data_IF_714621373724
#
_entry.id   IF_714621373724
#
_cell.length_a   1.000
_cell.length_b   1.000
_cell.length_c   1.000
_cell.angle_alpha   90.00
_cell.angle_beta   90.00
_cell.angle_gamma   90.00
#
_symmetry.space_group_name_H-M   'P 1'
#
loop_
_entity.id
_entity.type
_entity.pdbx_description
1 polymer ?
#
# COMPACT_ATOMS: atom_id res chain seq x y z
N UNK A 1 51.62 42.02 -17.98
CA UNK A 1 51.72 40.76 -17.69
C UNK A 1 53.03 39.95 -18.02
N UNK A 2 53.72 38.98 -16.78
CA UNK A 2 54.81 38.35 -17.46
C UNK A 2 54.35 37.11 -17.93
N UNK A 3 54.68 36.84 -18.75
CA UNK A 3 54.53 35.45 -19.25
C UNK A 3 53.90 34.41 -18.73
N UNK A 4 54.68 33.99 -17.56
CA UNK A 4 54.01 32.99 -16.50
C UNK A 4 52.67 33.37 -16.15
N UNK A 5 52.48 34.29 -15.47
CA UNK A 5 51.01 35.06 -15.16
C UNK A 5 50.09 35.01 -16.62
N UNK A 6 50.50 35.28 -17.93
CA UNK A 6 49.81 34.83 -19.04
C UNK A 6 49.51 33.22 -19.19
N UNK A 7 50.54 32.57 -19.11
CA UNK A 7 50.21 30.76 -19.15
C UNK A 7 49.26 30.29 -18.27
N UNK A 8 49.52 31.14 -16.79
CA UNK A 8 48.67 30.09 -15.99
C UNK A 8 47.13 30.55 -15.97
N UNK A 9 46.85 31.88 -16.21
CA UNK A 9 45.38 32.36 -16.47
C UNK A 9 45.08 31.83 -18.24
N UNK A 10 45.66 31.19 -18.98
CA UNK A 10 45.19 30.44 -20.10
C UNK A 10 44.76 29.05 -19.76
N UNK A 11 45.76 28.65 -18.94
CA UNK A 11 45.23 27.02 -18.16
C UNK A 11 43.94 27.08 -17.70
N UNK A 12 43.97 28.01 -16.46
CA UNK A 12 42.73 27.98 -15.75
C UNK A 12 41.59 28.62 -16.70
N UNK A 13 41.53 29.33 -17.53
CA UNK A 13 40.80 29.60 -18.45
C UNK A 13 39.94 28.04 -19.70
N UNK A 14 40.98 27.28 -19.76
CA UNK A 14 41.15 26.13 -20.63
C UNK A 14 40.31 25.03 -19.43
N UNK A 15 40.69 25.38 -18.12
CA UNK A 15 40.01 24.09 -17.48
C UNK A 15 38.18 24.70 -17.13
N UNK A 16 38.46 25.77 -16.69
CA UNK A 16 36.93 26.46 -16.67
C UNK A 16 36.19 26.31 -18.07
N UNK A 17 36.70 26.73 -18.93
CA UNK A 17 35.75 26.03 -20.28
C UNK A 17 35.17 24.52 -20.50
N UNK A 18 36.49 23.87 -20.47
CA UNK A 18 36.52 22.64 -19.85
C UNK A 18 35.43 21.95 -19.48
N UNK A 19 35.13 22.49 -17.55
CA UNK A 19 34.27 22.19 -17.30
C UNK A 19 32.98 22.49 -18.07
N UNK A 20 32.76 23.51 -18.28
CA UNK A 20 31.47 24.17 -18.98
C UNK A 20 30.76 23.52 -20.07
N UNK A 21 31.84 22.96 -21.15
CA UNK A 21 31.92 22.26 -22.35
C UNK A 21 31.32 20.56 -21.84
N UNK A 22 32.11 20.18 -20.61
CA UNK A 22 31.47 18.78 -20.02
C UNK A 22 30.27 18.85 -19.69
N UNK A 23 30.16 20.02 -18.72
CA UNK A 23 28.63 20.14 -18.43
C UNK A 23 27.45 20.48 -19.50
N UNK A 24 27.74 21.18 -20.21
CA UNK A 24 26.87 20.84 -21.72
C UNK A 24 26.49 19.91 -22.64
N UNK A 25 27.66 18.98 -22.63
CA UNK A 25 28.04 17.44 -23.42
C UNK A 25 27.55 16.47 -22.82
N UNK A 26 27.61 16.94 -21.17
CA UNK A 26 26.82 15.72 -20.37
C UNK A 26 25.45 15.63 -21.01
N UNK A 27 24.66 14.20 -21.29
CA UNK A 27 23.31 14.43 -21.82
C UNK A 27 22.78 13.98 -20.27
N UNK A 28 22.00 15.27 -20.39
CA UNK A 28 20.98 14.71 -18.69
C UNK A 28 19.45 14.83 -19.38
N UNK A 29 19.72 13.49 -20.13
CA UNK A 29 17.76 13.30 -20.26
C UNK A 29 17.01 12.72 -19.74
N UNK A 30 17.12 13.29 -17.81
CA UNK A 30 16.26 13.15 -17.29
C UNK A 30 14.68 12.89 -17.85
N UNK A 31 13.87 11.80 -17.50
CA UNK A 31 12.62 11.26 -17.97
C UNK A 31 11.75 11.64 -16.27
N UNK A 32 10.69 12.75 -16.36
CA UNK A 32 10.21 13.34 -15.15
C UNK A 32 9.25 12.78 -14.74
N UNK A 33 8.43 12.32 -13.53
CA UNK A 33 7.75 11.08 -13.19
C UNK A 33 6.40 12.06 -11.69
N UNK A 34 5.75 11.86 -11.57
CA UNK A 34 5.15 12.07 -10.39
C UNK A 34 3.88 11.62 -9.96
N UNK A 35 3.40 12.50 -8.64
CA UNK A 35 2.51 11.37 -8.59
C UNK A 35 2.39 11.52 -6.89
N UNK A 36 1.39 10.09 -6.02
CA UNK A 36 1.24 9.80 -4.57
C UNK A 36 2.85 9.71 -3.98
N UNK A 37 2.04 10.32 -2.96
CA UNK A 37 3.53 10.61 -1.90
C UNK A 37 3.53 9.13 -1.20
N UNK A 38 2.81 8.22 -1.34
CA UNK A 38 2.95 6.67 -1.28
C UNK A 38 3.67 5.83 -1.89
N UNK A 39 3.64 6.57 -3.14
CA UNK A 39 3.98 5.59 -3.72
C UNK A 39 5.69 6.13 -4.04
N UNK A 40 6.01 7.23 -3.74
CA UNK A 40 7.73 8.12 -3.36
C UNK A 40 9.01 6.95 -3.03
N UNK A 41 8.32 6.32 -1.83
CA UNK A 41 9.75 5.84 -1.25
C UNK A 41 10.00 4.59 -2.59
N UNK A 42 9.06 3.64 -3.02
CA UNK A 42 9.06 2.76 -3.84
C UNK A 42 10.35 3.74 -5.10
N UNK A 43 9.70 4.26 -5.46
CA UNK A 43 10.08 4.91 -6.81
C UNK A 43 11.53 5.85 -6.58
N UNK A 44 11.79 5.70 -5.38
CA UNK A 44 13.07 6.64 -5.17
C UNK A 44 14.00 5.63 -4.85
N UNK A 45 14.00 3.93 -4.61
CA UNK A 45 14.40 2.87 -4.99
C UNK A 45 14.73 2.34 -6.10
N UNK A 46 13.73 1.73 -6.80
CA UNK A 46 13.86 1.55 -8.11
C UNK A 46 14.19 2.56 -8.97
N UNK A 47 14.14 3.54 -8.85
CA UNK A 47 14.75 4.46 -10.26
C UNK A 47 16.16 4.25 -9.83
N UNK A 48 16.31 4.72 -8.56
CA UNK A 48 18.08 4.90 -8.32
C UNK A 48 18.79 3.22 -8.99
N UNK A 49 17.75 1.78 -8.59
CA UNK A 49 18.61 0.48 -9.22
C UNK A 49 18.62 0.86 -10.54
N UNK A 50 17.78 1.18 -11.35
CA UNK A 50 17.19 0.84 -12.71
C UNK A 50 18.52 1.96 -13.36
N UNK A 51 18.88 3.14 -12.61
CA UNK A 51 20.04 3.97 -13.28
C UNK A 51 21.58 3.17 -13.13
N UNK A 52 21.89 2.67 -12.41
CA UNK A 52 22.75 2.18 -11.73
C UNK A 52 23.11 1.27 -12.83
N UNK A 53 22.10 0.71 -13.25
CA UNK A 53 22.01 -0.65 -14.57
C UNK A 53 21.72 0.28 -16.03
N UNK A 54 20.72 1.15 -16.63
CA UNK A 54 20.59 1.44 -17.81
C UNK A 54 20.97 2.56 -18.22
N UNK A 55 21.42 3.60 -16.84
CA UNK A 55 22.37 4.90 -17.11
C UNK A 55 21.13 5.75 -17.74
N UNK A 56 19.10 5.54 -17.37
CA UNK A 56 18.97 6.38 -17.70
C UNK A 56 18.03 7.38 -16.18
N UNK A 57 17.95 8.53 -16.46
CA UNK A 57 17.72 8.95 -15.08
C UNK A 57 15.78 9.19 -15.16
N UNK A 58 15.11 8.76 -13.83
CA UNK A 58 13.65 8.99 -13.78
C UNK A 58 13.67 10.22 -12.22
N UNK A 59 13.35 11.01 -12.47
CA UNK A 59 13.08 11.80 -11.32
C UNK A 59 11.26 11.62 -11.29
N UNK A 60 11.86 11.41 -9.79
CA UNK A 60 10.06 11.19 -9.21
C UNK A 60 9.49 12.50 -8.41
N UNK A 61 8.21 13.21 -8.57
CA UNK A 61 8.37 14.21 -8.39
C UNK A 61 6.68 13.69 -6.99
N UNK A 62 7.06 13.88 -5.91
CA UNK A 62 5.58 13.54 -4.94
C UNK A 62 4.29 14.74 -5.18
N UNK A 63 3.90 14.79 -5.28
CA UNK A 63 3.21 15.99 -5.76
C UNK A 63 1.64 15.58 -5.12
N UNK A 64 1.25 14.13 -4.98
CA UNK A 64 -0.15 13.57 -4.73
C UNK A 64 -0.53 13.42 -6.30
N UNK A 65 -1.54 12.20 -5.67
CA UNK A 65 -2.00 11.54 -7.15
C UNK A 65 -2.65 12.15 -8.34
N UNK A 66 -3.76 13.26 -7.46
CA UNK A 66 -4.45 14.12 -8.73
C UNK A 66 -3.76 15.11 -9.28
N UNK A 67 -2.49 15.12 -8.45
CA UNK A 67 -1.56 16.42 -9.27
C UNK A 67 -0.37 15.74 -10.45
N UNK A 68 -0.36 14.34 -9.89
CA UNK A 68 0.26 13.13 -10.72
C UNK A 68 -0.16 13.03 -12.23
N UNK A 69 -1.30 13.06 -11.86
CA UNK A 69 -2.42 12.65 -13.33
C UNK A 69 -2.63 13.86 -14.22
N UNK A 70 -2.73 15.00 -13.32
CA UNK A 70 -3.02 16.37 -14.33
C UNK A 70 -1.61 16.73 -14.78
N UNK A 71 -0.64 16.03 -14.33
CA UNK A 71 0.69 16.57 -15.12
C UNK A 71 1.30 15.76 -16.40
N UNK A 72 0.33 14.49 -16.49
CA UNK A 72 0.60 13.43 -17.37
C UNK A 72 -0.75 14.02 -19.00
N UNK A 73 -1.61 14.88 -17.88
CA UNK A 73 -2.72 15.27 -19.10
C UNK A 73 -2.20 16.82 -19.58
N UNK A 74 -1.16 17.33 -19.17
CA UNK A 74 -0.65 18.49 -19.61
C UNK A 74 0.70 18.28 -20.05
N UNK A 75 0.94 16.91 -20.34
CA UNK A 75 2.54 16.73 -20.62
C UNK A 75 3.96 17.34 -19.79
N UNK A 76 3.53 17.68 -18.70
CA UNK A 76 4.52 18.24 -17.45
C UNK A 76 5.72 16.84 -16.83
N UNK A 77 4.70 15.72 -17.17
CA UNK A 77 4.78 13.92 -16.26
C UNK A 77 4.75 13.07 -17.73
N UNK A 78 5.96 12.52 -17.51
CA UNK A 78 5.75 10.82 -18.74
C UNK A 78 4.96 9.68 -17.76
N UNK A 79 4.51 9.72 -16.46
CA UNK A 79 3.98 9.15 -16.12
C UNK A 79 3.81 9.58 -14.97
N UNK A 80 2.46 9.12 -14.70
CA UNK A 80 0.98 9.83 -13.22
C UNK A 80 0.95 8.67 -12.60
N UNK A 81 1.30 8.80 -11.14
CA UNK A 81 1.10 7.77 -10.00
C UNK A 81 0.04 7.83 -9.32
N UNK A 82 -1.12 6.91 -9.13
CA UNK A 82 -1.74 6.92 -7.88
C UNK A 82 -1.59 5.70 -7.00
N UNK A 83 -2.01 6.17 -5.60
CA UNK A 83 -2.78 4.52 -4.77
C UNK A 83 -3.80 4.54 -4.45
N UNK A 84 -4.58 4.15 -5.71
CA UNK A 84 -6.33 4.13 -5.47
C UNK A 84 -6.19 3.25 -7.00
N UNK A 85 -7.63 2.68 -6.53
CA UNK A 85 -8.46 2.43 -8.36
C UNK A 85 -8.23 3.57 -9.06
N UNK A 86 -8.64 3.42 -10.38
CA UNK A 86 -9.33 4.30 -11.33
C UNK A 86 -10.50 4.52 -11.55
N UNK A 87 -11.15 5.54 -11.66
CA UNK A 87 -12.84 5.87 -11.32
C UNK A 87 -12.96 6.54 -13.29
N UNK A 88 -14.39 6.71 -13.01
CA UNK A 88 -14.30 7.92 -14.32
C UNK A 88 -14.16 9.24 -13.85
N UNK A 89 -13.89 9.65 -12.45
CA UNK A 89 -13.02 11.02 -12.04
C UNK A 89 -11.69 10.82 -11.87
N UNK A 90 -11.26 10.03 -12.31
CA UNK A 90 -9.49 10.22 -12.67
C UNK A 90 -8.83 10.64 -13.43
N UNK A 91 -9.42 10.86 -14.71
CA UNK A 91 -8.99 11.51 -15.55
C UNK A 91 -10.11 12.83 -15.71
N UNK A 92 -9.69 14.09 -16.39
CA UNK A 92 -10.07 15.18 -16.79
C UNK A 92 -11.26 15.01 -17.48
N UNK A 93 -12.35 16.04 -17.52
CA UNK A 93 -13.53 15.42 -18.49
C UNK A 93 -13.18 15.63 -19.80
N UNK A 94 -13.45 14.46 -20.37
CA UNK A 94 -12.65 14.33 -22.26
C UNK A 94 -11.95 13.57 -22.10
N UNK A 95 -11.00 13.66 -21.58
CA UNK A 95 -9.69 12.45 -21.65
C UNK A 95 -10.69 10.72 -21.16
N UNK A 96 -9.84 10.01 -22.01
CA UNK A 96 -10.90 8.16 -21.56
C UNK A 96 -9.67 7.38 -21.71
N UNK A 97 -9.95 6.44 -20.86
CA UNK A 97 -8.60 5.85 -20.73
C UNK A 97 -8.70 4.56 -22.18
N UNK A 98 -7.43 4.33 -22.81
CA UNK A 98 -7.34 2.80 -24.10
C UNK A 98 -7.90 1.67 -23.39
N UNK A 99 -9.04 1.50 -23.63
CA UNK A 99 -8.97 -0.03 -23.14
C UNK A 99 -8.17 -1.13 -24.30
N UNK A 100 -7.16 -1.55 -22.86
CA UNK A 100 -6.68 -2.73 -23.74
C UNK A 100 -7.30 -3.82 -23.34
N UNK A 101 -8.22 -4.47 -22.44
CA UNK A 101 -8.51 -5.41 -22.23
C UNK A 101 -10.10 -5.70 -22.52
N UNK A 102 -10.16 -6.36 -24.25
CA UNK A 102 -11.45 -6.67 -24.56
C UNK A 102 -12.60 -6.02 -23.74
N UNK A 103 -13.48 -5.08 -23.92
CA UNK A 103 -14.73 -4.28 -23.41
C UNK A 103 -15.25 -5.41 -22.36
N UNK A 104 -15.10 -6.61 -22.59
CA UNK A 104 -15.74 -7.02 -21.62
C UNK A 104 -14.83 -7.45 -20.40
N UNK A 105 -13.91 -7.50 -20.21
CA UNK A 105 -12.71 -7.29 -18.89
C UNK A 105 -12.37 -6.05 -18.21
N UNK A 106 -12.45 -5.95 -17.12
CA UNK A 106 -12.02 -4.56 -16.96
C UNK A 106 -10.05 -4.98 -16.21
N UNK A 107 -9.91 -5.53 -16.61
CA UNK A 107 -8.58 -6.07 -16.64
C UNK A 107 -7.90 -7.11 -17.34
N UNK A 108 -6.34 -7.08 -17.51
CA UNK A 108 -5.45 -8.40 -18.68
C UNK A 108 -4.27 -7.70 -17.94
N UNK A 109 -3.89 -8.92 -18.31
CA UNK A 109 -1.84 -9.17 -18.12
C UNK A 109 -1.21 -8.03 -19.07
N UNK A 110 -0.18 -7.98 -17.96
CA UNK A 110 0.41 -6.35 -18.72
C UNK A 110 1.27 -7.31 -20.18
N UNK A 111 1.61 -8.43 -20.39
CA UNK A 111 2.41 -9.31 -21.47
C UNK A 111 1.63 -9.45 -22.24
N UNK A 112 1.61 -9.06 -23.77
CA UNK A 112 1.08 -9.59 -24.98
C UNK A 112 0.76 -7.58 -25.49
N UNK A 113 0.38 -7.09 -24.51
CA UNK A 113 -0.12 -5.34 -24.93
C UNK A 113 0.66 -4.60 -25.09
N UNK A 114 2.08 -4.51 -25.43
CA UNK A 114 3.14 -3.53 -25.86
C UNK A 114 2.88 -3.47 -26.73
N UNK A 115 2.52 -4.08 -28.19
CA UNK A 115 2.47 -3.41 -29.71
C UNK A 115 0.98 -2.78 -29.61
N UNK A 116 0.09 -3.24 -28.86
CA UNK A 116 -0.95 -2.38 -29.07
C UNK A 116 -0.87 -0.94 -28.35
N UNK A 117 -0.13 -0.65 -27.50
CA UNK A 117 0.03 0.70 -26.91
C UNK A 117 0.81 1.17 -27.72
N UNK A 118 1.64 1.02 -28.37
CA UNK A 118 3.00 1.07 -29.42
C UNK A 118 2.15 1.77 -31.01
N UNK A 119 1.09 0.39 -31.14
CA UNK A 119 0.10 1.08 -32.88
C UNK A 119 -0.61 1.54 -32.48
N UNK A 120 -0.79 2.01 -31.28
CA UNK A 120 -2.41 2.88 -30.86
C UNK A 120 -2.38 4.29 -32.09
N UNK A 121 -3.93 3.91 -32.80
CA UNK A 121 -4.07 5.26 -33.61
C UNK A 121 -5.05 5.78 -32.98
N UNK A 122 -5.49 5.74 -31.97
CA UNK A 122 -6.46 6.43 -31.12
C UNK A 122 -6.11 8.19 -31.25
N UNK A 123 -7.16 9.38 -31.13
CA UNK A 123 -6.75 10.62 -30.61
C UNK A 123 -5.82 10.40 -29.47
N UNK A 124 -5.43 11.43 -29.00
CA UNK A 124 -4.35 11.94 -27.36
C UNK A 124 -5.35 11.45 -26.30
N UNK A 125 -6.36 12.16 -26.76
CA UNK A 125 -7.93 12.02 -25.28
C UNK A 125 -7.66 10.36 -24.88
N UNK A 126 -8.19 10.12 -25.74
CA UNK A 126 -8.19 8.28 -25.85
C UNK A 126 -7.49 7.79 -25.61
N UNK A 127 -6.29 7.91 -25.17
CA UNK A 127 -4.94 7.27 -24.98
C UNK A 127 -4.44 6.66 -24.12
N UNK A 128 -5.21 7.21 -22.56
CA UNK A 128 -4.19 7.12 -21.53
C UNK A 128 -4.42 5.51 -21.10
N UNK A 129 -3.36 5.06 -20.39
CA UNK A 129 -3.35 4.04 -20.43
C UNK A 129 -3.17 3.82 -18.84
N UNK A 130 -3.54 2.71 -17.87
CA UNK A 130 -3.69 2.68 -16.42
C UNK A 130 -3.03 1.41 -16.38
N UNK A 131 -2.06 0.92 -15.55
CA UNK A 131 -1.39 0.53 -15.45
C UNK A 131 -1.09 -0.46 -13.92
N UNK A 132 -1.61 -1.06 -13.56
CA UNK A 132 -1.16 -2.03 -11.93
C UNK A 132 0.01 -2.17 -11.84
N UNK A 133 0.33 -1.72 -11.13
CA UNK A 133 1.92 -2.69 -11.05
C UNK A 133 2.30 -2.69 -9.22
N UNK A 134 1.53 -2.34 -9.21
CA UNK A 134 1.88 -3.31 -7.19
C UNK A 134 0.89 -3.15 -6.60
N UNK A 135 0.47 -3.99 -5.40
CA UNK A 135 -0.53 -3.88 -4.85
C UNK A 135 0.01 -3.62 -2.81
N UNK A 136 -0.63 -2.61 -2.35
CA UNK A 136 -0.18 -2.37 -1.17
C UNK A 136 -1.33 -2.55 0.08
N UNK A 137 -0.59 -3.38 1.04
CA UNK A 137 -1.77 -3.81 1.52
C UNK A 137 -1.20 -3.17 2.99
N UNK A 138 -2.83 -2.95 3.87
CA UNK A 138 -2.37 -2.54 5.47
C UNK A 138 -2.81 -3.02 6.45
N UNK A 139 -2.24 -3.10 7.59
CA UNK A 139 -2.51 -3.97 8.75
C UNK A 139 -3.31 -3.25 10.08
N UNK A 140 -4.34 -3.29 10.41
CA UNK A 140 -4.17 -2.78 11.92
C UNK A 140 -4.00 -3.79 12.82
N UNK A 141 -2.75 -2.84 13.44
CA UNK A 141 -2.06 -3.69 14.86
C UNK A 141 -2.56 -2.73 15.93
N UNK A 142 -2.44 -3.50 16.76
CA UNK A 142 -2.97 -3.44 18.08
C UNK A 142 -2.07 -3.90 19.23
N UNK A 143 -1.96 -3.69 20.44
CA UNK A 143 -1.52 -4.32 21.87
C UNK A 143 -2.43 -3.92 22.94
N UNK A 144 -2.80 -5.53 23.17
CA UNK A 144 -4.18 -5.39 24.02
C UNK A 144 -3.64 -5.59 25.11
N UNK A 145 -4.59 -5.10 26.56
CA UNK A 145 -4.07 -5.45 27.99
C UNK A 145 -4.34 -6.89 27.90
N UNK A 146 -3.11 -7.56 28.89
CA UNK A 146 -2.62 -9.09 29.25
C UNK A 146 -4.29 -10.18 29.26
N UNK A 147 -5.42 -9.36 30.25
CA UNK A 147 -6.37 -10.06 30.19
C UNK A 147 -6.99 -10.85 29.05
N UNK A 148 -6.45 -10.18 27.72
CA UNK A 148 -6.87 -10.80 26.44
C UNK A 148 -6.09 -11.53 25.70
N UNK A 149 -5.18 -12.18 26.55
CA UNK A 149 -4.26 -13.55 25.96
C UNK A 149 -5.42 -15.23 27.30
N UNK A 150 -6.54 -14.59 28.19
CA UNK A 150 -7.10 -15.56 28.99
C UNK A 150 -7.59 -16.41 27.74
N UNK A 151 -7.74 -17.72 28.19
CA UNK A 151 -7.97 -18.88 27.29
C UNK A 151 -9.51 -19.20 27.59
N UNK A 152 -10.86 -19.06 26.84
CA UNK A 152 -11.61 -19.45 26.88
C UNK A 152 -12.26 -20.69 26.26
N UNK A 153 -12.37 -21.66 27.31
CA UNK A 153 -12.90 -23.15 26.45
C UNK A 153 -14.73 -22.82 25.63
N UNK A 154 -14.29 -22.87 24.15
CA UNK A 154 -15.48 -23.25 23.45
C UNK A 154 -16.07 -24.90 23.20
N UNK A 155 -16.82 -25.12 23.62
CA UNK A 155 -18.00 -26.07 23.79
C UNK A 155 -17.24 -27.28 24.94
N UNK A 156 -17.25 -29.09 25.56
CA UNK A 156 -16.77 -29.72 26.25
C UNK A 156 -15.91 -30.14 25.10
N UNK A 157 -15.09 -29.13 24.64
CA UNK A 157 -13.71 -30.08 23.84
C UNK A 157 -12.18 -28.95 24.02
N UNK A 158 -11.35 -29.26 23.64
CA UNK A 158 -9.87 -28.90 23.44
C UNK A 158 -9.65 -27.15 23.28
N UNK A 159 -11.05 -26.86 22.66
CA UNK A 159 -10.73 -25.44 22.00
C UNK A 159 -10.65 -24.02 22.44
N UNK A 160 -9.49 -23.54 22.50
CA UNK A 160 -9.47 -22.65 23.33
C UNK A 160 -9.67 -21.34 22.65
N UNK A 161 -10.42 -20.23 22.91
CA UNK A 161 -10.14 -18.75 22.61
C UNK A 161 -9.91 -17.86 23.42
N UNK A 162 -9.10 -16.70 22.94
CA UNK A 162 -9.00 -15.64 23.67
C UNK A 162 -9.66 -14.32 23.17
N UNK A 163 -10.01 -13.27 23.47
CA UNK A 163 -10.40 -11.69 23.02
C UNK A 163 -9.05 -11.49 21.81
N UNK A 164 -7.88 -12.01 21.87
CA UNK A 164 -7.50 -11.69 20.07
C UNK A 164 -7.90 -12.12 19.41
N UNK A 165 -8.35 -13.12 19.22
CA UNK A 165 -9.04 -14.54 18.14
C UNK A 165 -9.72 -13.73 17.30
N UNK A 166 -10.79 -12.86 18.51
CA UNK A 166 -11.95 -12.42 18.05
C UNK A 166 -11.67 -11.06 17.47
N UNK A 167 -10.69 -10.05 17.04
CA UNK A 167 -10.36 -8.92 16.71
C UNK A 167 -10.52 -9.37 15.47
N UNK A 168 -11.53 -9.25 14.01
CA UNK A 168 -11.37 -9.09 12.92
C UNK A 168 -12.33 -8.40 12.64
N UNK A 169 -12.66 -7.39 11.52
CA UNK A 169 -13.30 -5.42 11.47
C UNK A 169 -13.86 -6.49 10.13
N UNK A 170 -15.05 -6.34 10.07
CA UNK A 170 -15.50 -6.64 8.60
C UNK A 170 -16.30 -5.55 8.10
N UNK A 171 -15.28 -4.78 7.19
CA UNK A 171 -15.40 -3.15 6.84
C UNK A 171 -15.81 -3.47 5.43
N UNK A 172 -16.83 -4.59 4.94
CA UNK A 172 -17.45 -4.78 3.57
C UNK A 172 -18.64 -5.09 4.05
N UNK A 173 -19.35 -4.99 5.37
CA UNK A 173 -20.22 -5.48 5.55
C UNK A 173 -21.31 -4.18 5.52
N UNK A 174 -22.61 -4.63 4.61
CA UNK A 174 -23.66 -3.43 4.56
C UNK A 174 -24.27 -2.88 5.51
N UNK A 175 -23.78 -3.84 7.04
CA UNK A 175 -24.07 -3.03 8.08
C UNK A 175 -23.52 -1.97 8.52
N UNK A 176 -22.17 -1.37 7.94
CA UNK A 176 -21.75 -0.46 8.54
C UNK A 176 -20.95 -0.64 9.84
N UNK A 177 -21.32 -1.31 10.72
CA UNK A 177 -21.05 -1.52 12.05
C UNK A 177 -19.93 -1.74 12.76
N UNK A 178 -18.74 -2.03 11.75
CA UNK A 178 -17.13 -2.35 12.37
C UNK A 178 -16.70 -1.33 11.87
N UNK A 179 -17.34 -0.52 10.38
CA UNK A 179 -16.42 1.23 10.32
C UNK A 179 -16.92 1.53 11.48
N UNK A 180 -18.20 1.51 11.86
CA UNK A 180 -18.49 2.69 12.88
C UNK A 180 -17.51 2.07 14.34
N UNK A 181 -17.53 1.10 14.38
CA UNK A 181 -16.68 0.90 15.77
C UNK A 181 -15.86 1.17 15.20
N UNK A 182 -14.94 0.82 14.45
CA UNK A 182 -13.29 1.69 14.27
C UNK A 182 -13.37 2.93 14.43
N UNK A 183 -14.15 3.83 13.98
CA UNK A 183 -14.43 5.13 13.94
C UNK A 183 -14.75 5.28 15.48
N UNK A 184 -15.29 4.95 16.60
CA UNK A 184 -15.78 4.99 17.61
C UNK A 184 -14.13 4.77 18.20
N UNK A 185 -13.45 4.02 18.13
CA UNK A 185 -12.22 3.92 18.65
C UNK A 185 -11.48 5.02 18.14
N UNK A 186 -11.08 5.39 16.95
CA UNK A 186 -10.39 6.67 16.38
C UNK A 186 -11.16 8.10 16.93
N UNK A 187 -12.77 7.65 17.52
CA UNK A 187 -12.55 9.22 18.34
C UNK A 187 -12.74 9.56 19.47
N UNK A 188 -11.35 8.81 20.30
CA UNK A 188 -10.79 8.97 21.40
C UNK A 188 -11.40 8.61 22.58
N UNK A 189 -12.95 8.07 22.25
CA UNK A 189 -14.08 8.31 23.68
C UNK A 189 -14.01 5.98 23.99
N UNK A 190 -13.18 5.55 23.64
CA UNK A 190 -13.22 4.22 23.68
C UNK A 190 -12.50 3.20 24.60
N UNK A 191 -12.51 2.69 25.18
CA UNK A 191 -12.07 1.51 26.19
C UNK A 191 -11.93 0.68 25.98
N UNK A 192 -10.71 -0.25 26.27
CA UNK A 192 -10.70 -2.14 25.55
C UNK A 192 -11.76 -2.95 26.12
N UNK A 193 -12.40 -2.18 27.23
CA UNK A 193 -13.81 -3.32 27.80
C UNK A 193 -15.05 -3.07 27.01
N UNK A 194 -15.04 -2.03 26.65
CA UNK A 194 -16.35 -1.53 25.46
C UNK A 194 -15.58 -2.57 23.71
N UNK A 195 -14.76 -2.19 23.55
CA UNK A 195 -14.09 -2.95 22.11
C UNK A 195 -13.99 -4.28 22.24
N UNK A 196 -13.73 -4.93 23.81
CA UNK A 196 -13.74 -6.40 24.05
C UNK A 196 -15.37 -6.75 24.07
N UNK A 197 -16.62 -6.64 24.63
CA UNK A 197 -18.00 -7.05 24.38
C UNK A 197 -18.26 -6.40 23.12
N UNK A 198 -18.46 -5.65 22.04
CA UNK A 198 -18.20 -5.56 20.91
C UNK A 198 -17.89 -6.81 20.16
N UNK A 199 -16.89 -7.37 20.21
CA UNK A 199 -16.59 -7.93 19.82
C UNK A 199 -17.04 -9.52 19.99
N UNK A 200 -17.12 -9.84 21.46
CA UNK A 200 -17.70 -11.31 22.20
C UNK A 200 -19.41 -10.95 21.34
N UNK A 201 -20.06 -9.73 21.44
CA UNK A 201 -21.64 -9.80 21.29
C UNK A 201 -21.45 -10.75 19.98
N UNK A 202 -20.51 -10.92 18.88
CA UNK A 202 -20.73 -11.95 17.73
C UNK A 202 -20.41 -13.03 18.02
N UNK A 203 -19.85 -13.85 18.89
CA UNK A 203 -19.81 -14.62 18.80
C UNK A 203 -21.50 -15.36 18.93
N UNK A 204 -21.53 -16.76 18.38
CA UNK A 204 -23.09 -17.34 18.67
C UNK A 204 -22.70 -18.35 19.79
N UNK A 205 -21.39 -18.54 20.48
CA UNK A 205 -21.57 -19.89 21.62
C UNK A 205 -21.95 -19.01 22.98
N UNK A 206 -23.49 -18.87 23.11
CA UNK A 206 -23.62 -18.06 24.80
C UNK A 206 -23.08 -18.43 25.93
N UNK A 207 -22.23 -19.80 25.98
CA UNK A 207 -21.78 -20.18 26.92
C UNK A 207 -20.11 -19.39 27.09
N UNK A 208 -19.27 -19.15 25.93
CA UNK A 208 -18.32 -18.65 26.25
C UNK A 208 -18.40 -17.15 25.98
N UNK A 209 -19.61 -16.15 25.34
CA UNK A 209 -20.18 -15.38 25.58
C UNK A 209 -19.62 -14.62 27.04
N UNK A 210 -20.80 -15.55 27.89
CA UNK A 210 -20.98 -15.11 29.00
C UNK A 210 -19.98 -15.00 29.75
N UNK A 211 -18.73 -15.95 29.84
CA UNK A 211 -17.52 -16.23 30.24
C UNK A 211 -16.85 -15.42 30.42
N UNK A 212 -16.50 -14.59 28.76
CA UNK A 212 -15.79 -13.50 28.18
C UNK A 212 -16.55 -12.42 29.17
N UNK A 213 -17.76 -12.06 28.95
CA UNK A 213 -18.59 -10.91 29.65
C UNK A 213 -18.41 -11.09 31.48
N UNK A 214 -17.61 -12.82 31.98
CA UNK A 214 -17.66 -12.34 33.55
C UNK A 214 -16.10 -11.95 33.41
N UNK A 215 -15.38 -12.23 32.51
CA UNK A 215 -13.61 -11.98 32.50
C UNK A 215 -13.33 -10.41 32.54
N UNK A 216 -14.14 -9.90 31.41
CA UNK A 216 -14.32 -8.48 30.89
C UNK A 216 -14.68 -7.88 32.09
N UNK A 217 -15.70 -7.83 32.90
CA UNK A 217 -16.33 -7.22 34.06
C UNK A 217 -15.89 -6.95 35.12
N UNK A 218 -14.59 -7.87 35.31
CA UNK A 218 -13.34 -8.08 36.69
C UNK A 218 -12.38 -6.75 36.27
N UNK A 219 -12.32 -6.17 35.04
CA UNK A 219 -10.78 -5.34 35.06
C UNK A 219 -11.21 -4.13 35.21
N UNK A 220 -9.79 -3.19 35.39
CA UNK A 220 -10.06 -1.90 34.97
C UNK A 220 -10.38 -1.26 33.93
N UNK A 221 -11.07 -0.15 33.87
CA UNK A 221 -11.39 0.22 32.82
C UNK A 221 -9.90 0.99 31.83
N UNK A 222 -9.67 0.30 31.17
CA UNK A 222 -8.48 0.85 30.61
C UNK A 222 -8.72 1.59 28.78
N UNK A 223 -8.30 3.08 28.76
CA UNK A 223 -8.78 3.49 27.78
C UNK A 223 -7.97 2.94 26.26
N UNK A 224 -8.51 3.54 25.35
CA UNK A 224 -7.51 2.61 23.99
C UNK A 224 -6.97 4.13 23.20
N UNK A 225 -5.60 3.82 23.59
CA UNK A 225 -4.75 4.88 23.20
C UNK A 225 -4.50 4.57 21.53
N UNK A 226 -5.07 5.26 20.71
CA UNK A 226 -4.72 5.44 19.12
C UNK A 226 -3.74 6.07 18.80
N UNK A 227 -2.89 5.83 17.80
CA UNK A 227 -1.72 5.87 17.29
C UNK A 227 -2.31 6.30 15.41
N UNK A 228 -1.82 7.45 14.62
CA UNK A 228 -1.96 7.74 13.36
C UNK A 228 -0.58 8.60 12.95
N UNK A 229 -0.58 8.33 11.67
CA UNK A 229 0.75 8.85 10.98
C UNK A 229 0.93 10.36 10.19
N UNK A 230 1.73 11.56 10.40
CA UNK A 230 1.28 12.22 10.32
C UNK A 230 1.06 12.92 9.21
N UNK A 231 0.64 14.15 8.29
CA UNK A 231 0.43 14.43 7.27
C UNK A 231 1.52 14.29 6.41
N UNK A 232 0.65 13.63 5.06
CA UNK A 232 1.64 13.80 4.18
C UNK A 232 1.87 11.96 4.01
N UNK A 233 1.63 11.28 4.87
CA UNK A 233 1.83 9.58 5.03
C UNK A 233 0.82 9.05 3.58
N UNK A 234 1.22 8.39 3.28
CA UNK A 234 0.96 7.08 2.48
C UNK A 234 0.03 6.29 2.76
N UNK A 235 0.81 5.83 4.05
CA UNK A 235 -0.10 4.80 5.18
C UNK A 235 -1.49 5.27 5.58
N UNK A 236 -1.55 6.72 6.25
CA UNK A 236 -2.53 7.28 6.47
C UNK A 236 -3.88 7.58 5.80
N UNK A 237 -3.11 7.95 4.11
CA UNK A 237 -4.31 8.12 3.61
C UNK A 237 -5.19 7.18 3.12
N UNK A 238 -4.16 5.22 2.87
CA UNK A 238 -5.08 4.56 2.45
C UNK A 238 -5.51 4.17 3.28
N UNK A 239 -5.55 4.10 4.95
CA UNK A 239 -6.36 3.82 6.28
C UNK A 239 -7.05 4.57 5.92
N UNK A 240 -7.28 6.28 5.80
CA UNK A 240 -8.73 6.94 6.13
C UNK A 240 -9.61 6.88 4.64
N UNK A 241 -8.89 6.29 3.28
CA UNK A 241 -9.74 6.04 2.32
C UNK A 241 -10.50 4.80 2.50
N UNK A 242 -9.80 3.71 3.17
CA UNK A 242 -10.29 2.54 3.28
C UNK A 242 -11.15 2.12 4.42
N UNK A 243 -11.09 3.16 5.08
CA UNK A 243 -11.97 3.32 6.27
C UNK A 243 -13.23 4.12 6.59
N UNK A 244 -12.75 5.34 5.80
CA UNK A 244 -13.81 6.66 5.41
C UNK A 244 -13.62 7.25 7.53
N UNK A 245 -12.28 7.04 7.53
CA UNK A 245 -12.15 8.13 9.03
C UNK A 245 -11.05 8.42 8.62
N UNK A 246 -11.58 10.15 8.56
CA UNK A 246 -10.94 11.21 7.79
C UNK A 246 -10.24 11.91 9.21
N UNK A 247 -10.96 11.87 9.71
CA UNK A 247 -10.34 12.62 11.35
C UNK A 247 -10.06 11.92 12.11
N UNK A 248 -8.60 12.17 12.70
CA UNK A 248 -8.13 11.45 14.10
C UNK A 248 -7.48 12.16 14.86
N UNK A 249 -8.45 13.10 15.13
CA UNK A 249 -7.63 14.75 15.83
C UNK A 249 -6.82 14.33 17.56
N UNK A 250 -7.67 12.89 18.59
CA UNK A 250 -7.40 12.64 19.72
C UNK A 250 -6.08 11.51 19.36
N UNK A 251 -5.73 11.37 18.12
CA UNK A 251 -4.95 10.31 17.81
C UNK A 251 -3.69 10.55 18.14
N UNK A 252 -2.84 9.81 18.64
CA UNK A 252 -1.44 10.06 18.71
C UNK A 252 -0.19 10.31 17.42
N UNK A 253 0.20 11.70 16.87
CA UNK A 253 0.85 11.08 15.19
C UNK A 253 2.30 10.93 15.49
N UNK A 254 2.62 9.79 14.59
CA UNK A 254 3.88 9.43 14.51
C UNK A 254 4.42 9.26 13.31
N UNK A 255 5.78 9.66 13.30
CA UNK A 255 6.20 10.04 11.58
C UNK A 255 6.76 9.06 10.97
N UNK A 256 6.81 7.66 11.40
CA UNK A 256 7.09 6.15 11.06
C UNK A 256 6.59 5.02 11.30
N UNK A 257 6.19 3.98 10.34
CA UNK A 257 5.88 2.69 10.70
C UNK A 257 6.13 2.30 11.94
N UNK A 258 7.75 2.17 11.65
CA UNK A 258 8.50 2.18 12.88
C UNK A 258 8.24 2.65 14.70
N UNK A 259 8.67 4.07 14.55
CA UNK A 259 8.23 4.46 15.39
C UNK A 259 6.62 4.20 15.87
N UNK A 260 5.72 4.18 15.33
CA UNK A 260 4.16 3.33 15.62
C UNK A 260 4.15 2.31 16.00
N UNK A 261 5.16 1.18 15.47
CA UNK A 261 5.20 -0.36 16.53
C UNK A 261 6.09 -0.18 17.91
N UNK A 262 7.16 1.07 17.78
CA UNK A 262 7.99 1.62 19.40
C UNK A 262 7.26 1.75 19.86
N UNK A 263 6.04 2.92 19.54
CA UNK A 263 5.63 3.45 20.93
C UNK A 263 4.25 2.57 20.80
N UNK A 264 3.61 2.10 20.45
CA UNK A 264 2.57 0.91 20.49
C UNK A 264 2.77 -0.15 21.73
N UNK A 265 4.52 -0.50 21.74
CA UNK A 265 4.79 -1.60 22.82
C UNK A 265 4.97 -1.18 24.07
N UNK A 266 4.79 0.22 24.15
CA UNK A 266 4.94 1.03 25.62
C UNK A 266 3.56 1.03 26.62
N UNK A 267 2.42 0.97 25.67
CA UNK A 267 0.80 0.43 26.27
C UNK A 267 -0.01 0.02 25.58
N UNK A 268 -1.07 -0.66 25.79
CA UNK A 268 -2.62 -0.73 25.18
C UNK A 268 -3.13 0.24 23.93
N UNK A 269 -2.90 -0.22 23.02
CA UNK A 269 -3.07 0.60 21.74
C UNK A 269 -3.45 0.61 20.35
N UNK A 270 -3.72 0.94 19.57
CA UNK A 270 -4.23 0.69 18.31
C UNK A 270 -3.66 1.72 17.28
N UNK A 271 -3.25 1.15 16.06
CA UNK A 271 -2.95 1.50 15.10
C UNK A 271 -2.95 0.79 13.56
N UNK A 272 -2.05 1.06 12.73
CA UNK A 272 -1.92 1.03 11.36
C UNK A 272 -0.89 0.79 10.78
N UNK A 273 -0.43 0.06 10.14
CA UNK A 273 0.89 0.00 9.43
C UNK A 273 0.88 -1.00 7.72
N UNK A 274 1.90 -0.62 6.74
CA UNK A 274 1.83 -1.48 5.45
C UNK A 274 2.48 -2.68 5.85
N UNK A 275 1.97 -3.35 5.20
CA UNK A 275 2.59 -4.94 5.40
C UNK A 275 4.18 -4.87 5.24
N UNK A 276 5.24 -4.10 4.74
CA UNK A 276 6.51 -3.85 4.93
C UNK A 276 6.84 -3.99 6.47
N UNK A 277 5.97 -3.65 7.19
CA UNK A 277 6.32 -3.38 8.91
C UNK A 277 5.76 -4.55 9.31
N UNK A 278 4.99 -4.90 8.65
CA UNK A 278 4.09 -6.52 9.71
C UNK A 278 5.36 -7.66 9.53
N UNK A 279 6.43 -7.66 8.27
CA UNK A 279 7.14 -8.69 8.96
C UNK A 279 8.59 -8.69 9.70
N UNK A 280 8.31 -6.97 10.59
CA UNK A 280 8.75 -6.86 11.70
C UNK A 280 8.18 -7.46 12.70
N UNK A 281 7.12 -8.22 13.27
CA UNK A 281 6.76 -7.65 13.53
C UNK A 281 6.98 -9.66 14.57
N UNK A 282 6.64 -9.42 16.09
CA UNK A 282 6.91 -11.32 16.32
C UNK A 282 5.36 -11.83 16.64
N UNK A 283 4.93 -13.27 16.13
CA UNK A 283 3.90 -13.54 16.73
C UNK A 283 4.03 -13.92 18.23
N UNK A 284 4.67 -13.90 18.71
CA UNK A 284 4.45 -14.35 20.68
C UNK A 284 4.55 -12.91 20.74
N UNK A 285 4.85 -11.87 20.25
CA UNK A 285 5.09 -10.49 20.37
C UNK A 285 3.64 -9.20 21.33
N UNK A 286 4.20 -8.73 21.74
CA UNK A 286 2.91 -7.55 22.69
C UNK A 286 1.92 -6.99 21.37
N UNK A 287 2.18 -7.14 20.37
CA UNK A 287 1.42 -5.92 19.50
C UNK A 287 1.24 -7.67 18.51
N UNK A 288 -0.05 -7.38 17.86
CA UNK A 288 -1.03 -8.61 17.21
C UNK A 288 -1.18 -7.56 16.15
N UNK A 289 -2.10 -8.59 15.49
CA UNK A 289 -2.70 -8.13 13.92
C UNK A 289 -4.21 -8.61 14.02
N UNK A 290 -4.86 -7.16 13.85
CA UNK A 290 -5.82 -7.68 13.52
C UNK A 290 -6.73 -8.76 11.94
N UNK A 291 -7.88 -9.35 12.25
CA UNK A 291 -8.85 -9.82 10.70
C UNK A 291 -9.35 -8.67 10.24
N UNK A 292 -8.86 -8.87 9.07
CA UNK A 292 -10.62 -7.82 7.99
C UNK A 292 -11.00 -8.71 7.20
N UNK A 293 -11.86 -8.35 7.04
CA UNK A 293 -13.33 -9.51 6.68
C UNK A 293 -12.72 -10.65 6.32
N UNK A 294 -12.61 -11.34 7.83
CA UNK A 294 -12.49 -13.05 7.84
C UNK A 294 -10.83 -13.15 7.30
N UNK A 295 -9.89 -12.14 6.55
CA UNK A 295 -8.93 -12.53 5.95
C UNK A 295 -7.48 -11.51 7.04
N UNK A 296 -6.49 -12.46 7.47
CA UNK A 296 -5.36 -11.97 8.86
C UNK A 296 -4.43 -11.87 7.95
N UNK A 297 -3.44 -11.32 7.26
CA UNK A 297 -1.80 -11.10 6.88
C UNK A 297 -1.04 -11.76 8.02
N UNK A 298 0.26 -12.47 7.62
CA UNK A 298 1.16 -13.05 8.40
C UNK A 298 1.71 -12.01 9.04
N UNK A 299 2.35 -11.70 10.41
CA UNK A 299 3.33 -11.38 11.08
C UNK A 299 5.04 -12.24 10.97
N UNK A 300 5.95 -11.76 11.11
CA UNK A 300 6.90 -12.07 11.23
C UNK A 300 7.38 -12.07 10.16
N UNK A 301 8.88 -12.26 9.50
CA UNK A 301 9.90 -12.21 7.96
C UNK A 301 9.73 -13.55 7.50
N UNK A 302 9.66 -14.47 8.36
CA UNK A 302 9.69 -15.96 7.87
C UNK A 302 8.20 -16.66 7.90
N UNK A 303 7.26 -15.78 8.87
CA UNK A 303 5.86 -16.44 8.78
C UNK A 303 5.21 -16.33 7.24
N UNK A 304 5.16 -17.05 6.65
CA UNK A 304 4.16 -17.73 5.24
C UNK A 304 3.05 -17.91 5.40
N UNK A 305 2.26 -17.57 6.64
CA UNK A 305 0.82 -18.29 6.99
C UNK A 305 -0.36 -17.36 7.16
N UNK A 306 -0.50 -16.52 6.09
CA UNK A 306 -1.72 -15.88 6.18
C UNK A 306 -2.81 -16.66 6.79
N UNK A 307 -4.00 -16.11 7.70
CA UNK A 307 -4.88 -16.93 7.95
C UNK A 307 -6.27 -16.58 7.81
N UNK A 308 -7.28 -17.21 7.50
CA UNK A 308 -8.34 -17.08 7.24
C UNK A 308 -9.73 -17.42 7.91
N UNK A 309 -10.83 -16.83 8.94
CA UNK A 309 -11.63 -17.07 9.79
C UNK A 309 -12.32 -18.36 9.46
N UNK A 310 -12.78 -19.47 9.75
CA UNK A 310 -12.89 -20.41 8.90
C UNK A 310 -13.61 -21.30 10.21
N UNK A 311 -14.78 -21.51 10.17
CA UNK A 311 -15.27 -22.69 11.58
C UNK A 311 -15.64 -22.07 12.96
N UNK A 312 -15.58 -20.81 13.16
CA UNK A 312 -14.63 -20.02 14.52
C UNK A 312 -13.53 -20.39 14.70
N UNK A 313 -12.65 -20.55 14.08
CA UNK A 313 -11.01 -20.56 14.19
C UNK A 313 -10.14 -19.61 12.90
N UNK A 314 -8.95 -19.39 13.43
CA UNK A 314 -7.90 -18.55 12.53
C UNK A 314 -7.55 -20.03 11.58
N UNK A 315 -7.77 -20.31 10.91
CA UNK A 315 -7.12 -21.58 10.07
C UNK A 315 -5.90 -21.07 8.66
N UNK A 316 -4.60 -21.39 8.68
CA UNK A 316 -4.13 -21.13 7.89
C UNK A 316 -4.85 -21.27 6.03
N UNK A 317 -4.31 -19.82 5.61
CA UNK A 317 -5.41 -20.09 4.52
C UNK A 317 -4.52 -21.18 3.04
N UNK A 318 -5.03 -21.89 2.25
CA UNK A 318 -4.05 -22.66 1.49
C UNK A 318 -4.69 -22.65 0.17
N UNK A 319 -3.69 -22.37 -1.03
CA UNK A 319 -4.06 -21.77 -2.46
C UNK A 319 -4.41 -23.11 -3.09
N UNK A 320 -5.65 -23.16 -3.50
CA UNK A 320 -5.65 -24.48 -4.01
C UNK A 320 -4.85 -24.58 -5.69
N UNK A 321 -4.14 -23.20 -6.11
CA UNK A 321 -3.24 -23.47 -7.41
C UNK A 321 -2.08 -22.19 -7.09
N UNK A 322 -1.18 -22.93 -6.46
CA UNK A 322 -0.10 -22.08 -6.19
C UNK A 322 0.90 -21.51 -7.22
N UNK A 323 1.52 -20.66 -7.33
CA UNK A 323 2.02 -20.06 -8.40
C UNK A 323 3.84 -20.10 -7.68
N UNK A 324 4.61 -20.78 -8.92
CA UNK A 324 5.88 -21.38 -8.83
C UNK A 324 6.64 -20.64 -7.69
N UNK A 325 6.75 -19.19 -7.88
CA UNK A 325 7.78 -17.66 -7.11
C UNK A 325 6.95 -16.66 -6.32
N UNK A 326 5.58 -17.20 -5.73
CA UNK A 326 5.33 -16.41 -4.83
C UNK A 326 4.79 -16.87 -3.39
N UNK A 327 5.03 -16.27 -2.72
CA UNK A 327 5.03 -16.47 -1.52
C UNK A 327 3.28 -16.95 -0.67
N UNK A 328 2.79 -17.12 -0.07
CA UNK A 328 1.42 -17.81 0.03
C UNK A 328 0.36 -16.35 0.66
N UNK A 329 1.23 -15.38 1.68
CA UNK A 329 0.94 -14.21 1.65
C UNK A 329 1.23 -13.18 1.00
N UNK A 330 1.68 -13.01 -0.18
CA UNK A 330 1.89 -12.62 -1.47
C UNK A 330 0.37 -12.99 -2.35
N UNK A 331 0.70 -14.45 -2.62
CA UNK A 331 -0.93 -14.60 -2.73
C UNK A 331 -2.50 -14.50 -2.33
N UNK A 332 -2.00 -14.25 -0.78
CA UNK A 332 -3.47 -14.28 -0.25
C UNK A 332 -3.54 -12.59 -0.43
N UNK A 333 -2.47 -11.81 -0.63
CA UNK A 333 -2.92 -10.22 -0.50
C UNK A 333 -3.41 -9.95 -2.13
N UNK A 334 -3.32 -11.24 -3.09
CA UNK A 334 -3.35 -10.84 -4.55
C UNK A 334 -5.29 -11.32 -4.20
N UNK A 335 -5.56 -12.71 -4.15
CA UNK A 335 -6.54 -13.32 -4.08
C UNK A 335 -7.23 -13.14 -3.35
N UNK A 336 -7.05 -12.78 -1.47
CA UNK A 336 -8.47 -12.86 -0.78
C UNK A 336 -8.31 -11.60 0.34
N UNK A 337 -7.09 -10.96 0.49
CA UNK A 337 -6.81 -9.76 1.79
C UNK A 337 -7.64 -8.48 0.93
N UNK A 338 -8.28 -7.96 1.39
CA UNK A 338 -9.42 -6.66 1.15
C UNK A 338 -8.53 -5.11 1.37
N UNK A 339 -7.99 -5.38 2.75
CA UNK A 339 -7.35 -4.29 2.89
C UNK A 339 -6.68 -4.15 2.70
N UNK A 340 -6.22 -3.63 1.27
CA UNK A 340 -4.98 -3.34 0.70
C UNK A 340 -5.51 -2.07 -0.86
N UNK A 341 -4.60 -1.33 -1.37
CA UNK A 341 -4.80 -0.29 -2.84
C UNK A 341 -4.08 -0.54 -3.32
N UNK A 342 -4.38 -0.42 -4.67
CA UNK A 342 -3.64 -1.09 -5.82
C UNK A 342 -2.51 0.55 -5.82
N UNK A 343 -1.77 0.31 -6.43
CA UNK A 343 -0.66 1.55 -7.19
C UNK A 343 -0.91 1.23 -8.84
N UNK A 344 -1.05 1.88 -9.46
CA UNK A 344 -1.11 2.32 -10.54
C UNK A 344 -0.23 3.72 -11.44
N UNK A 345 0.37 3.00 -12.32
CA UNK A 345 1.01 3.85 -13.36
C UNK A 345 0.12 4.67 -14.54
N UNK A 346 -0.19 5.88 -14.49
CA UNK A 346 -1.03 6.60 -15.84
C UNK A 346 -0.12 7.49 -16.81
N UNK A 347 -0.32 6.97 -18.00
CA UNK A 347 0.12 7.56 -18.75
C UNK A 347 -0.31 7.53 -20.23
N UNK A 348 0.27 8.35 -21.70
CA UNK A 348 -0.12 8.43 -22.64
C UNK A 348 0.31 7.51 -23.74
N UNK A 349 -0.10 7.08 -24.82
CA UNK A 349 0.50 6.26 -25.63
C UNK A 349 1.36 7.75 -26.75
N UNK A 350 0.83 8.62 -26.82
CA UNK A 350 1.66 9.85 -27.22
C UNK A 350 2.94 10.45 -26.57
N UNK A 351 2.56 9.66 -25.58
CA UNK A 351 4.20 10.42 -24.82
C UNK A 351 5.66 10.13 -25.50
N UNK A 352 6.45 11.46 -25.45
CA UNK A 352 7.79 11.71 -26.13
C UNK A 352 8.73 10.39 -25.63
N UNK A 353 8.71 9.83 -24.79
CA UNK A 353 9.56 8.81 -24.09
C UNK A 353 8.69 7.68 -23.66
N UNK A 354 7.71 6.84 -24.48
CA UNK A 354 6.36 6.01 -24.32
C UNK A 354 7.83 4.61 -24.29
N UNK A 355 8.55 5.08 -24.81
CA UNK A 355 9.69 3.56 -25.09
C UNK A 355 10.55 3.14 -23.85
N UNK A 356 11.04 4.20 -23.09
CA UNK A 356 11.85 4.68 -22.06
C UNK A 356 10.99 4.18 -21.08
N UNK A 357 9.51 4.82 -21.21
CA UNK A 357 8.44 4.39 -19.62
C UNK A 357 8.36 2.79 -20.30
N UNK A 358 8.40 2.05 -20.99
CA UNK A 358 7.87 0.74 -21.23
C UNK A 358 9.05 0.01 -21.24
N UNK A 359 10.40 0.27 -20.92
CA UNK A 359 11.10 -0.28 -20.80
C UNK A 359 11.58 -0.33 -19.22
N UNK A 360 10.89 0.75 -18.21
CA UNK A 360 11.15 0.97 -17.11
C UNK A 360 10.03 -0.18 -16.64
N UNK A 361 8.89 0.07 -16.99
CA UNK A 361 7.69 -1.14 -16.42
C UNK A 361 8.44 -2.47 -16.96
N UNK A 362 8.98 -2.58 -17.46
CA UNK A 362 9.16 -4.23 -18.27
C UNK A 362 10.35 -4.47 -16.63
N UNK A 363 11.33 -3.35 -16.46
CA UNK A 363 12.31 -3.43 -15.39
C UNK A 363 10.93 -3.64 -13.95
N UNK A 364 10.19 -3.25 -14.06
CA UNK A 364 8.97 -3.34 -12.77
C UNK A 364 8.44 -4.68 -13.00
N UNK A 365 8.60 -5.29 -14.11
CA UNK A 365 7.90 -6.93 -14.10
C UNK A 365 9.37 -7.66 -13.93
N UNK A 366 10.79 -7.97 -13.88
CA UNK A 366 11.34 -8.32 -13.98
C UNK A 366 12.08 -9.15 -12.84
N UNK A 367 12.14 -10.02 -12.22
CA UNK A 367 12.71 -10.62 -11.24
C UNK A 367 13.70 -9.77 -9.92
N UNK A 368 14.52 -8.71 -10.80
CA UNK A 368 15.87 -8.07 -10.62
C UNK A 368 15.08 -7.19 -9.75
N UNK A 369 13.66 -6.66 -10.14
CA UNK A 369 12.99 -5.75 -9.48
C UNK A 369 12.13 -5.98 -7.95
N UNK A 370 12.39 -7.42 -7.73
CA UNK A 370 11.66 -8.20 -6.56
C UNK A 370 11.88 -7.59 -5.21
N UNK A 371 13.55 -7.50 -5.31
CA UNK A 371 14.00 -6.80 -3.50
C UNK A 371 13.31 -5.47 -3.43
N UNK A 372 13.19 -4.24 -4.06
CA UNK A 372 12.76 -3.54 -4.23
C UNK A 372 11.21 -3.68 -3.48
N UNK A 373 10.29 -4.19 -4.15
CA UNK A 373 9.10 -4.39 -3.77
C UNK A 373 8.81 -5.34 -2.60
N UNK A 374 9.51 -6.27 -2.39
CA UNK A 374 9.91 -7.11 -0.72
C UNK A 374 10.05 -5.27 -0.24
N UNK A 375 11.05 -4.77 -0.25
CA UNK A 375 11.70 -4.06 0.71
C UNK A 375 10.40 -3.00 1.27
N UNK A 376 9.86 -2.87 0.35
CA UNK A 376 8.60 -1.71 0.46
C UNK A 376 7.10 -2.62 1.02
N UNK A 377 7.39 -3.80 1.17
CA UNK A 377 6.20 -4.84 1.65
C UNK A 377 5.08 -4.77 0.11
N UNK A 378 5.45 -4.22 -0.88
CA UNK A 378 4.75 -3.93 -1.67
C UNK A 378 4.33 -5.53 -2.33
N UNK A 379 3.72 -6.13 -2.93
CA UNK A 379 3.09 -7.18 -3.97
C UNK A 379 2.75 -6.97 -5.26
N UNK A 380 4.26 -7.31 -6.08
CA UNK A 380 4.05 -7.16 -7.34
C UNK A 380 2.78 -7.74 -8.38
N UNK A 381 2.20 -6.75 -9.29
CA UNK A 381 1.06 -7.04 -9.64
C UNK A 381 0.77 -6.37 -10.75
N UNK A 382 1.13 -6.85 -12.17
CA UNK A 382 1.74 -6.44 -13.56
C UNK A 382 -0.18 -5.88 -14.41
N UNK A 383 -1.17 -5.33 -14.53
CA UNK A 383 -1.89 -5.52 -15.07
C UNK A 383 -2.25 -3.84 -15.69
N UNK A 384 -3.08 -4.05 -16.64
CA UNK A 384 -3.53 -3.19 -17.35
C UNK A 384 -4.98 -3.03 -16.61
N UNK A 385 -5.70 -1.63 -16.19
CA UNK A 385 -7.08 -1.81 -15.63
C UNK A 385 -7.57 -0.98 -17.07
N UNK A 386 -9.10 -1.35 -17.57
CA UNK A 386 -9.86 -0.67 -18.37
C UNK A 386 -11.30 -0.43 -17.33
N UNK A 387 -12.10 0.87 -17.46
CA UNK A 387 -12.81 1.39 -17.14
C UNK A 387 -14.36 1.18 -17.60
N UNK A 388 -14.13 -0.01 -18.89
CA UNK A 388 -15.29 -0.60 -19.44
C UNK A 388 -16.45 -1.32 -18.77
N UNK A 389 -16.48 -1.83 -17.88
CA UNK A 389 -17.34 -1.91 -16.45
C UNK A 389 -17.67 -1.09 -15.11
N UNK A 390 -18.59 0.17 -15.63
CA UNK A 390 -18.71 1.10 -14.43
C UNK A 390 -18.02 0.25 -12.83
N UNK A 391 -16.75 1.10 -12.41
CA UNK A 391 -16.94 0.60 -11.22
C UNK A 391 -17.53 0.76 -10.01
N UNK A 392 -17.51 -0.19 -9.45
CA UNK A 392 -18.57 0.12 -8.01
C UNK A 392 -17.68 1.18 -7.33
N UNK A 393 -18.89 2.31 -7.36
CA UNK A 393 -18.12 2.93 -6.14
C UNK A 393 -18.21 2.62 -5.07
N UNK A 394 -16.67 2.55 -4.23
CA UNK A 394 -16.63 2.35 -2.81
C UNK A 394 -17.40 3.17 -1.79
#
# INVERSE_FOLDING_TARGET
MSRKISIILLICLSVILGLWIWSFAAPKKSIILGGSTSVNPFMQKLTKEYYDNEKIDFIYNSTGSQAGVGGVEKDMYSAGFISKDISSGTLTQGNTFLDLCNESKNECAYEGHKEQIKNNSKERKDSYVALEFAIDAIGIIYNAPNYWEEKITINNSENLLTLNDLVNFNLDSSTDSDKELLKKVYSGNMYWEDLAKELVKKLDNENAKNDFEVLISKQPRTKIVTFTREDGSGTRSAFSDLTGIKEMSTSNVVNSNGSMVENMTKSPSLGYVSNAFLGQLYEGGQIKLAGINDGKLSIGKDNDKPLKWEDNEWKTWKDNSPENNESLNEQFIKKVYEFKRPFIAIFNTHNNHLDSLLKLFDYFNDEKSNDVFKSEGLVKEMKFKSTSLGGKSW
#
